data_IF_904736261888
#
_entry.id   IF_904736261888
#
_cell.length_a   1.000
_cell.length_b   1.000
_cell.length_c   1.000
_cell.angle_alpha   90.00
_cell.angle_beta   90.00
_cell.angle_gamma   90.00
#
_symmetry.space_group_name_H-M   'P 1'
#
loop_
_entity.id
_entity.type
_entity.pdbx_description
1 polymer ?
#
# COMPACT_ATOMS: atom_id res chain seq x y z
N UNK A 1 39.89 -0.21 5.32
CA UNK A 1 38.33 0.36 5.42
C UNK A 1 37.49 -0.61 4.54
N UNK A 2 37.19 -1.87 4.95
CA UNK A 2 35.57 -2.21 3.74
C UNK A 2 34.66 -1.64 4.66
N UNK A 3 33.95 -1.01 4.14
CA UNK A 3 32.21 -0.61 4.29
C UNK A 3 31.42 -1.61 4.00
N UNK A 4 30.56 -2.15 4.22
CA UNK A 4 29.67 -2.86 3.66
C UNK A 4 28.17 -2.05 3.37
N UNK A 5 27.70 -2.18 2.39
CA UNK A 5 26.38 -1.40 2.17
C UNK A 5 25.46 -2.33 1.66
N UNK A 6 24.42 -1.89 1.72
CA UNK A 6 23.16 -2.59 1.57
C UNK A 6 21.86 -1.70 1.43
N UNK A 7 21.35 -1.37 -0.19
CA UNK A 7 20.28 -0.31 -0.41
C UNK A 7 18.83 -1.38 -0.70
N UNK A 8 17.54 -0.97 -0.24
CA UNK A 8 16.85 -1.48 -0.73
C UNK A 8 15.75 -0.59 -1.06
N UNK A 9 14.30 -0.92 -1.51
CA UNK A 9 13.16 -0.45 -2.04
C UNK A 9 12.08 -0.21 -0.60
N UNK A 10 12.27 1.28 -0.28
CA UNK A 10 11.13 1.76 0.73
C UNK A 10 9.77 1.15 0.36
N UNK A 11 9.73 -0.38 1.58
CA UNK A 11 8.14 -0.83 1.00
C UNK A 11 7.03 -0.23 1.53
N UNK A 12 7.20 0.73 2.21
CA UNK A 12 5.94 1.99 2.67
C UNK A 12 5.54 2.96 1.14
N UNK A 13 6.57 3.27 0.46
CA UNK A 13 6.31 3.50 -0.87
C UNK A 13 5.90 3.48 -2.16
N UNK A 14 6.80 1.88 -1.94
CA UNK A 14 6.22 0.74 -2.73
C UNK A 14 4.89 0.22 -2.47
N UNK A 15 4.38 -0.22 -1.48
CA UNK A 15 2.67 -0.12 -1.04
C UNK A 15 1.90 0.99 -1.89
N UNK A 16 2.10 2.19 -1.22
CA UNK A 16 1.34 3.90 -1.82
C UNK A 16 1.31 3.74 -3.86
N UNK A 17 2.82 3.64 -3.96
CA UNK A 17 2.53 3.42 -5.67
C UNK A 17 1.93 1.71 -6.57
N UNK A 18 1.80 1.32 -5.72
CA UNK A 18 1.34 0.40 -6.08
C UNK A 18 0.11 0.02 -6.40
N UNK A 19 0.13 -0.04 -8.19
CA UNK A 19 -0.59 -0.86 -8.81
C UNK A 19 -0.30 -2.00 -9.42
N UNK A 20 -1.56 -2.84 -9.50
CA UNK A 20 -1.30 -4.41 -9.19
C UNK A 20 -0.79 -4.96 -10.23
N UNK A 21 0.51 -5.41 -10.25
CA UNK A 21 1.38 -5.88 -11.23
C UNK A 21 0.90 -7.85 -11.65
N UNK A 22 0.19 -7.55 -12.39
CA UNK A 22 -0.67 -8.53 -13.25
C UNK A 22 0.84 -9.40 -14.34
N UNK A 23 1.74 -9.70 -13.00
CA UNK A 23 2.55 -10.61 -13.51
C UNK A 23 1.67 -11.99 -14.30
N UNK A 24 1.49 -11.47 -16.13
CA UNK A 24 1.21 -13.11 -16.39
C UNK A 24 2.20 -13.83 -16.63
N UNK A 25 1.99 -15.11 -15.98
CA UNK A 25 2.70 -16.41 -16.49
C UNK A 25 2.45 -16.38 -17.94
N UNK A 26 3.99 -16.00 -18.69
CA UNK A 26 3.68 -15.73 -20.06
C UNK A 26 2.85 -16.87 -21.00
N UNK A 27 1.53 -17.01 -21.29
CA UNK A 27 0.89 -17.63 -22.73
C UNK A 27 1.66 -17.41 -23.56
N UNK A 28 2.06 -18.93 -23.83
CA UNK A 28 3.25 -19.11 -24.69
C UNK A 28 3.06 -18.34 -26.09
N UNK A 29 3.85 -17.79 -26.71
CA UNK A 29 4.37 -17.61 -28.46
C UNK A 29 4.05 -15.81 -28.69
N UNK A 30 4.37 -15.15 -27.62
CA UNK A 30 4.68 -13.59 -28.91
C UNK A 30 6.35 -13.72 -28.65
N UNK A 31 6.42 -13.11 -29.93
CA UNK A 31 8.07 -13.34 -30.55
C UNK A 31 8.68 -11.99 -29.92
N UNK A 32 10.20 -12.39 -29.12
CA UNK A 32 11.27 -11.72 -28.62
C UNK A 32 11.31 -9.89 -29.18
N UNK A 33 11.22 -9.78 -30.30
CA UNK A 33 10.44 -8.35 -30.86
C UNK A 33 9.83 -7.83 -30.14
N UNK A 34 8.99 -8.04 -29.98
CA UNK A 34 7.71 -7.03 -29.07
C UNK A 34 8.21 -6.84 -27.35
N UNK A 35 8.76 -7.49 -26.79
CA UNK A 35 8.85 -7.43 -25.27
C UNK A 35 10.01 -6.12 -25.12
N UNK A 36 10.88 -5.63 -25.71
CA UNK A 36 11.78 -4.91 -26.27
C UNK A 36 11.54 -3.51 -26.54
N UNK A 37 10.17 -3.32 -27.27
CA UNK A 37 9.29 -2.48 -27.60
C UNK A 37 8.35 -1.94 -26.53
N UNK A 38 8.05 -2.61 -25.65
CA UNK A 38 6.99 -2.33 -24.71
C UNK A 38 7.84 -1.98 -23.09
N UNK A 39 8.73 -2.50 -22.77
CA UNK A 39 9.55 -2.12 -21.62
C UNK A 39 10.20 -0.76 -21.61
N UNK A 40 10.38 -0.10 -23.50
CA UNK A 40 10.46 1.69 -23.74
C UNK A 40 9.09 2.27 -23.13
N UNK A 41 7.91 1.98 -22.69
CA UNK A 41 6.86 2.96 -22.78
C UNK A 41 6.84 3.81 -21.46
N UNK A 42 7.30 3.16 -20.62
CA UNK A 42 6.78 3.64 -19.12
C UNK A 42 8.08 4.36 -18.56
N UNK A 43 9.36 4.32 -18.84
CA UNK A 43 10.95 4.82 -18.95
C UNK A 43 10.53 6.17 -20.51
N UNK A 44 10.32 5.87 -21.35
CA UNK A 44 9.84 6.99 -22.34
C UNK A 44 8.64 7.67 -22.06
N UNK A 45 7.96 7.49 -21.16
CA UNK A 45 6.47 8.18 -20.62
C UNK A 45 7.08 8.89 -19.73
N UNK A 46 8.19 8.39 -18.71
CA UNK A 46 8.64 9.39 -17.62
C UNK A 46 9.67 10.55 -18.08
N UNK A 47 9.88 10.11 -18.92
CA UNK A 47 11.07 10.87 -19.55
C UNK A 47 10.31 12.41 -20.61
N UNK A 48 9.14 12.09 -21.79
CA UNK A 48 8.07 12.74 -22.32
C UNK A 48 7.34 13.70 -20.74
N UNK A 49 7.59 13.20 -19.93
CA UNK A 49 7.00 13.94 -19.04
C UNK A 49 7.68 15.35 -18.77
N UNK A 50 8.98 14.38 -18.30
CA UNK A 50 9.43 15.47 -18.35
C UNK A 50 10.24 16.42 -19.19
N UNK A 51 9.39 15.79 -20.63
CA UNK A 51 10.36 16.90 -21.59
C UNK A 51 9.39 17.90 -21.63
N UNK A 52 7.82 17.60 -21.52
CA UNK A 52 7.02 18.47 -21.42
C UNK A 52 6.85 19.48 -20.10
N UNK A 53 7.52 18.69 -19.31
CA UNK A 53 7.39 19.72 -17.65
C UNK A 53 8.39 21.12 -18.12
N UNK A 54 9.54 20.58 -18.43
CA UNK A 54 10.50 21.52 -18.89
C UNK A 54 9.91 22.52 -19.66
N UNK A 55 9.59 22.21 -21.13
CA UNK A 55 9.45 22.99 -21.92
C UNK A 55 8.06 24.42 -21.28
N UNK A 56 7.41 23.59 -20.60
CA UNK A 56 6.18 24.51 -19.81
C UNK A 56 6.89 25.33 -18.23
N UNK A 57 8.24 25.17 -17.95
CA UNK A 57 8.52 25.42 -16.84
C UNK A 57 7.83 24.57 -15.76
N UNK A 58 7.15 23.71 -15.50
CA UNK A 58 6.19 22.89 -14.20
C UNK A 58 7.48 22.08 -13.49
N UNK A 59 7.30 22.38 -12.38
CA UNK A 59 7.65 21.65 -11.16
C UNK A 59 6.65 20.81 -10.35
N UNK A 60 5.72 21.55 -10.24
CA UNK A 60 4.45 20.57 -9.88
C UNK A 60 3.23 20.65 -10.42
N UNK A 61 2.29 19.56 -10.54
CA UNK A 61 1.48 19.71 -11.60
C UNK A 61 0.19 19.56 -10.98
N UNK A 62 -1.07 20.70 -10.72
CA UNK A 62 -2.34 20.41 -10.97
C UNK A 62 -3.03 18.87 -11.61
N UNK A 63 -4.14 18.88 -11.25
CA UNK A 63 -5.14 18.26 -11.57
C UNK A 63 -5.43 18.55 -13.45
N UNK A 64 -5.81 19.61 -13.00
CA UNK A 64 -6.22 20.36 -14.57
C UNK A 64 -4.43 20.21 -15.74
N UNK A 65 -3.46 20.73 -14.79
CA UNK A 65 -2.01 20.74 -15.96
C UNK A 65 -1.88 18.79 -16.20
N UNK A 66 -2.48 18.26 -15.34
CA UNK A 66 -2.21 16.66 -14.89
C UNK A 66 -2.84 16.43 -16.62
N UNK A 67 -4.15 16.11 -16.41
CA UNK A 67 -5.41 16.35 -17.79
C UNK A 67 -5.26 16.32 -18.99
N UNK A 68 -4.42 17.52 -19.08
CA UNK A 68 -4.14 18.15 -19.95
C UNK A 68 -2.79 17.93 -20.85
N UNK A 69 -1.84 16.59 -20.47
CA UNK A 69 -0.96 16.22 -20.54
C UNK A 69 -0.89 14.32 -21.10
N UNK A 70 -1.71 14.26 -20.32
CA UNK A 70 -1.97 12.44 -20.28
C UNK A 70 -2.12 11.80 -21.72
N UNK A 71 -2.82 12.32 -22.52
CA UNK A 71 -3.24 11.83 -23.76
C UNK A 71 -1.73 12.32 -24.66
N UNK A 72 -0.91 12.94 -24.07
CA UNK A 72 0.29 13.31 -24.81
C UNK A 72 1.66 12.29 -24.13
N UNK A 73 1.55 12.13 -22.78
CA UNK A 73 2.23 10.87 -22.11
C UNK A 73 2.12 9.09 -23.13
N UNK A 74 0.77 9.16 -23.19
CA UNK A 74 0.28 8.29 -23.32
C UNK A 74 -0.20 7.01 -22.35
N UNK A 75 -0.47 7.59 -21.46
CA UNK A 75 -1.26 6.58 -20.19
C UNK A 75 -2.41 6.15 -20.38
N UNK A 76 -3.02 5.29 -20.16
CA UNK A 76 -4.79 4.82 -19.79
C UNK A 76 -5.04 5.68 -18.72
N UNK A 77 -6.56 6.37 -18.77
CA UNK A 77 -7.44 7.28 -17.97
C UNK A 77 -7.45 6.40 -16.63
N UNK A 78 -7.51 5.52 -16.49
CA UNK A 78 -7.47 4.89 -14.86
C UNK A 78 -6.43 4.83 -14.23
N UNK A 79 -5.18 4.48 -15.43
CA UNK A 79 -4.03 4.45 -14.89
C UNK A 79 -3.19 5.56 -14.55
N UNK A 80 -3.68 6.28 -15.25
CA UNK A 80 -3.35 8.01 -15.60
C UNK A 80 -3.83 8.65 -13.63
N UNK A 81 -5.04 8.20 -14.09
CA UNK A 81 -5.63 8.94 -12.20
C UNK A 81 -4.79 8.60 -11.18
N UNK A 82 -4.85 6.75 -10.82
CA UNK A 82 -4.02 6.28 -10.38
C UNK A 82 -2.76 6.51 -9.37
N UNK A 83 -1.83 7.06 -11.11
CA UNK A 83 -0.41 7.77 -10.71
C UNK A 83 -0.87 8.82 -10.42
N UNK A 84 -1.49 9.87 -10.61
CA UNK A 84 -1.40 11.18 -10.15
C UNK A 84 -1.72 11.52 -8.69
N UNK A 85 -2.96 10.72 -8.35
CA UNK A 85 -3.32 10.42 -7.02
C UNK A 85 -2.57 10.02 -5.72
N UNK A 86 -1.71 8.59 -6.54
CA UNK A 86 -0.66 8.57 -5.49
C UNK A 86 0.74 9.90 -5.16
N UNK A 87 1.09 10.31 -6.44
CA UNK A 87 1.97 10.97 -6.58
C UNK A 87 1.54 12.12 -5.61
N UNK A 88 0.23 12.75 -5.39
CA UNK A 88 0.00 13.91 -5.26
C UNK A 88 0.19 13.72 -3.65
N UNK A 89 -0.14 12.64 -3.15
CA UNK A 89 -0.28 13.15 -1.59
C UNK A 89 -1.09 13.31 -0.62
N UNK A 90 -1.34 14.07 -0.04
CA UNK A 90 -2.57 14.51 0.42
C UNK A 90 -2.66 16.45 0.17
N UNK A 91 -1.56 16.35 -0.92
CA UNK A 91 -1.23 17.88 -1.42
C UNK A 91 -2.55 18.01 -2.97
N UNK A 92 -2.46 19.53 -3.13
CA UNK A 92 -3.81 19.70 -4.38
C UNK A 92 -2.61 19.49 -5.49
N UNK A 93 -0.93 19.04 -5.83
CA UNK A 93 -0.50 18.92 -6.69
C UNK A 93 0.51 18.11 -6.70
N UNK A 94 1.33 17.78 -7.29
CA UNK A 94 1.95 16.25 -7.55
C UNK A 94 3.54 16.76 -8.06
N UNK A 95 4.64 16.59 -7.63
CA UNK A 95 6.12 16.66 -7.52
C UNK A 95 5.92 16.28 -8.94
N UNK A 96 6.98 16.80 -9.84
CA UNK A 96 7.31 16.04 -11.06
C UNK A 96 8.43 14.63 -10.83
N UNK A 97 9.25 14.56 -9.81
CA UNK A 97 9.86 13.57 -9.36
C UNK A 97 8.49 12.37 -8.41
N UNK A 98 7.90 12.75 -7.62
CA UNK A 98 6.90 11.44 -7.65
C UNK A 98 5.98 11.35 -8.67
N UNK A 99 5.84 12.04 -9.69
CA UNK A 99 5.07 11.79 -10.74
C UNK A 99 5.56 10.55 -11.71
N UNK A 100 7.10 10.78 -12.00
CA UNK A 100 8.06 10.16 -12.94
C UNK A 100 8.68 8.73 -12.58
N UNK A 101 8.69 8.85 -11.00
CA UNK A 101 8.76 7.72 -10.19
C UNK A 101 7.57 7.05 -10.64
N UNK A 102 6.19 7.67 -9.99
CA UNK A 102 4.84 6.63 -9.91
C UNK A 102 4.77 6.21 -11.36
N UNK A 103 5.32 6.80 -12.14
CA UNK A 103 5.24 6.07 -14.38
C UNK A 103 5.58 5.24 -14.46
N UNK A 104 7.16 5.45 -13.69
CA UNK A 104 8.46 4.50 -13.54
C UNK A 104 7.48 2.78 -13.31
N UNK A 105 7.58 3.04 -11.84
CA UNK A 105 6.68 2.31 -11.25
C UNK A 105 5.28 1.33 -11.87
N UNK A 106 4.18 2.25 -12.35
CA UNK A 106 3.72 1.51 -13.37
C UNK A 106 3.93 0.85 -14.12
N UNK A 107 5.03 0.93 -14.74
CA UNK A 107 5.47 0.51 -16.47
C UNK A 107 5.89 -0.76 -15.67
N UNK A 108 6.40 -1.41 -14.31
CA UNK A 108 6.55 -2.53 -14.12
C UNK A 108 5.66 -3.59 -13.98
N UNK A 109 4.71 -3.39 -14.30
CA UNK A 109 3.04 -4.34 -15.16
C UNK A 109 3.91 -5.41 -16.20
N UNK A 110 4.65 -4.61 -17.10
CA UNK A 110 4.95 -4.69 -17.91
C UNK A 110 6.03 -5.54 -17.82
N UNK A 111 6.67 -5.88 -17.39
CA UNK A 111 8.06 -6.24 -16.77
C UNK A 111 7.76 -7.89 -17.00
N UNK A 112 8.24 -8.71 -17.84
CA UNK A 112 8.75 -10.14 -18.23
C UNK A 112 9.74 -10.23 -17.69
N UNK A 113 9.62 -11.56 -16.07
CA UNK A 113 10.99 -11.85 -15.92
C UNK A 113 10.95 -13.32 -15.86
N UNK A 114 12.21 -13.61 -16.77
CA UNK A 114 12.43 -15.26 -16.62
C UNK A 114 12.92 -15.71 -15.59
N UNK A 115 12.05 -16.00 -14.51
CA UNK A 115 12.29 -16.93 -13.22
C UNK A 115 12.24 -18.30 -13.37
N UNK A 116 12.55 -18.85 -12.51
CA UNK A 116 11.95 -20.58 -12.22
C UNK A 116 10.92 -20.00 -11.39
N UNK A 117 9.90 -20.46 -12.13
CA UNK A 117 8.66 -20.08 -11.85
C UNK A 117 8.21 -20.72 -10.48
N UNK A 118 8.77 -21.80 -10.28
CA UNK A 118 8.32 -22.55 -8.89
C UNK A 118 8.44 -21.85 -7.73
N UNK A 119 9.83 -20.85 -7.75
CA UNK A 119 10.27 -19.86 -6.32
C UNK A 119 10.61 -19.09 -5.80
N UNK A 120 10.24 -18.41 -7.17
CA UNK A 120 10.49 -16.27 -6.95
C UNK A 120 8.89 -15.83 -6.63
N UNK A 121 9.75 -15.19 -5.33
CA UNK A 121 8.88 -14.03 -4.38
C UNK A 121 8.21 -12.81 -5.66
N UNK A 122 7.77 -12.11 -5.20
CA UNK A 122 7.38 -11.20 -5.71
C UNK A 122 8.44 -9.90 -5.36
N UNK A 123 8.42 -9.37 -4.04
CA UNK A 123 10.03 -9.00 -4.08
C UNK A 123 11.08 -9.12 -4.93
N UNK A 124 11.51 -10.49 -5.18
CA UNK A 124 12.47 -10.96 -6.38
C UNK A 124 12.44 -9.84 -7.69
N UNK A 125 11.10 -10.39 -7.63
CA UNK A 125 11.29 -9.65 -9.18
C UNK A 125 11.04 -8.36 -9.80
N UNK A 126 10.69 -7.70 -8.10
CA UNK A 126 10.55 -5.81 -8.19
C UNK A 126 12.29 -5.85 -7.88
N UNK A 127 13.10 -6.48 -6.98
CA UNK A 127 13.76 -6.25 -6.85
C UNK A 127 15.04 -6.54 -8.27
N UNK A 128 15.12 -7.47 -8.64
CA UNK A 128 15.63 -7.81 -9.84
C UNK A 128 15.27 -6.83 -11.48
N UNK A 129 13.98 -6.29 -11.16
CA UNK A 129 13.71 -5.50 -12.50
C UNK A 129 14.61 -4.22 -12.05
N UNK A 130 13.83 -3.75 -10.94
CA UNK A 130 14.83 -2.34 -10.39
C UNK A 130 16.34 -2.00 -10.60
N UNK A 131 16.97 -3.63 -10.21
CA UNK A 131 18.04 -3.58 -10.78
C UNK A 131 18.66 -3.45 -11.62
N UNK A 132 18.02 -4.29 -13.20
CA UNK A 132 17.84 -4.30 -14.44
C UNK A 132 17.77 -2.46 -14.96
N UNK A 133 16.62 -2.06 -14.30
CA UNK A 133 16.59 -0.46 -14.86
C UNK A 133 16.96 0.59 -13.66
N UNK A 134 18.34 -0.17 -13.13
CA UNK A 134 18.90 1.25 -12.34
C UNK A 134 19.23 2.53 -12.70
N UNK A 135 19.59 2.53 -14.72
CA UNK A 135 20.19 3.25 -14.92
C UNK A 135 18.81 4.34 -15.29
N UNK A 136 17.68 3.77 -16.14
CA UNK A 136 16.59 4.61 -16.37
C UNK A 136 15.72 5.11 -14.94
N UNK A 137 16.03 4.64 -13.70
CA UNK A 137 15.65 5.23 -13.22
C UNK A 137 16.86 6.25 -12.47
N UNK A 138 17.92 5.90 -12.33
CA UNK A 138 18.71 6.85 -12.04
C UNK A 138 18.85 8.47 -12.80
N UNK A 139 18.91 7.96 -14.24
CA UNK A 139 18.77 8.89 -15.44
C UNK A 139 17.39 9.59 -15.22
N UNK A 140 15.94 9.45 -14.71
CA UNK A 140 14.80 9.71 -14.61
C UNK A 140 15.30 10.71 -13.30
N UNK A 141 15.55 10.31 -12.23
CA UNK A 141 15.48 11.21 -11.10
C UNK A 141 16.99 12.54 -11.44
N UNK A 142 17.63 11.98 -12.28
CA UNK A 142 18.76 12.89 -12.18
C UNK A 142 18.29 14.15 -13.22
N UNK A 143 17.27 13.47 -14.33
CA UNK A 143 16.73 14.74 -14.70
C UNK A 143 15.46 15.56 -14.34
N UNK A 144 14.88 15.09 -13.23
CA UNK A 144 14.18 15.52 -12.85
C UNK A 144 14.81 16.94 -11.72
N UNK A 145 16.18 16.34 -10.82
CA UNK A 145 16.65 17.30 -10.51
C UNK A 145 17.67 18.62 -11.14
N UNK A 146 18.33 18.28 -12.12
CA UNK A 146 19.07 18.72 -13.19
C UNK A 146 18.18 19.73 -14.39
N UNK A 147 16.89 19.27 -14.28
CA UNK A 147 15.88 19.94 -15.16
C UNK A 147 17.05 20.11 -16.76
N UNK A 148 17.38 18.48 -17.25
CA UNK A 148 17.98 18.38 -18.49
C UNK A 148 17.64 17.75 -19.58
N UNK A 149 17.89 17.55 -20.75
CA UNK A 149 17.45 16.50 -21.84
C UNK A 149 18.97 15.30 -21.59
N UNK A 150 17.71 14.15 -22.28
CA UNK A 150 18.54 13.14 -21.85
C UNK A 150 19.74 12.95 -22.87
N UNK A 151 20.09 13.44 -23.74
CA UNK A 151 21.44 13.73 -24.32
C UNK A 151 22.38 14.50 -23.26
N UNK A 152 22.55 14.99 -21.99
CA UNK A 152 22.93 15.62 -21.44
C UNK A 152 23.88 14.52 -20.31
N UNK A 153 22.66 13.72 -20.01
CA UNK A 153 23.42 12.38 -18.93
C UNK A 153 24.16 11.49 -19.62
N UNK A 154 24.48 11.33 -21.26
CA UNK A 154 25.38 10.48 -21.91
C UNK A 154 26.99 11.28 -21.31
N UNK A 155 26.95 12.25 -20.69
CA UNK A 155 28.14 12.70 -20.28
C UNK A 155 27.96 12.45 -18.79
N UNK A 156 29.44 11.54 -18.51
CA UNK A 156 29.21 10.63 -17.21
C UNK A 156 29.94 11.29 -16.36
N UNK A 157 30.50 12.17 -15.80
CA UNK A 157 30.15 13.26 -14.88
C UNK A 157 29.62 14.44 -14.82
N UNK A 158 28.50 14.47 -13.97
CA UNK A 158 27.95 16.00 -14.08
C UNK A 158 27.96 16.54 -12.13
N UNK A 159 28.26 17.93 -12.49
CA UNK A 159 28.10 18.57 -11.35
C UNK A 159 26.96 19.15 -10.86
N UNK A 160 26.34 18.63 -9.63
CA UNK A 160 25.50 19.34 -9.08
C UNK A 160 25.80 20.49 -8.34
N UNK A 161 24.86 21.72 -8.57
CA UNK A 161 24.82 22.55 -7.62
C UNK A 161 24.07 22.08 -6.28
N UNK A 162 24.45 22.46 -5.02
CA UNK A 162 23.58 22.15 -3.55
C UNK A 162 22.43 22.11 -3.94
N UNK A 163 21.61 22.73 -4.88
CA UNK A 163 19.92 22.30 -4.45
C UNK A 163 19.76 21.43 -5.45
N UNK A 164 20.00 21.23 -6.76
CA UNK A 164 20.16 20.36 -7.67
C UNK A 164 20.46 18.93 -7.04
N UNK A 165 21.65 18.81 -6.34
CA UNK A 165 21.76 17.55 -4.87
C UNK A 165 21.05 17.30 -4.11
N UNK A 166 20.67 18.12 -3.66
CA UNK A 166 19.53 18.41 -2.08
C UNK A 166 18.38 17.47 -3.04
N UNK A 167 17.29 17.78 -4.44
CA UNK A 167 16.66 17.72 -4.64
C UNK A 167 16.68 15.49 -5.20
N UNK A 168 18.00 15.75 -5.62
CA UNK A 168 18.25 14.29 -6.07
C UNK A 168 18.19 13.24 -5.05
N UNK A 169 18.80 13.86 -3.93
CA UNK A 169 19.21 13.25 -2.53
C UNK A 169 17.58 13.08 -1.75
N UNK A 170 16.43 13.94 -2.25
CA UNK A 170 14.95 13.80 -1.40
C UNK A 170 14.55 12.33 -2.75
N UNK A 171 14.65 12.74 -3.81
CA UNK A 171 14.25 11.82 -4.61
C UNK A 171 14.64 10.04 -4.48
N UNK A 172 15.85 10.25 -4.39
CA UNK A 172 16.44 9.02 -4.22
C UNK A 172 15.96 7.99 -2.81
N UNK A 173 15.98 8.72 -1.47
CA UNK A 173 15.44 8.88 -0.46
C UNK A 173 14.07 8.54 -0.22
N UNK A 174 13.40 8.70 -1.41
CA UNK A 174 11.80 8.46 -1.23
C UNK A 174 11.57 6.89 -1.71
N UNK A 175 12.71 6.88 -2.45
CA UNK A 175 12.64 5.25 -3.01
C UNK A 175 13.36 4.19 -1.93
N UNK A 176 14.48 4.48 -2.03
CA UNK A 176 15.61 4.04 -1.57
C UNK A 176 15.64 4.19 -0.04
N UNK A 177 16.15 3.00 0.81
CA UNK A 177 16.87 3.41 2.14
C UNK A 177 17.53 2.18 2.39
N UNK A 178 18.76 2.74 3.21
CA UNK A 178 19.75 1.39 3.48
C UNK A 178 20.34 1.18 4.60
N UNK A 179 21.22 0.73 4.94
CA UNK A 179 22.10 0.54 6.13
C UNK A 179 23.64 0.18 5.76
N UNK A 180 24.32 0.75 7.13
CA UNK A 180 26.14 0.22 6.74
C UNK A 180 26.83 -0.38 7.84
N UNK A 181 27.48 -1.09 7.84
CA UNK A 181 28.34 -1.95 8.39
C UNK A 181 30.00 -1.65 8.52
N UNK A 182 30.41 -1.21 9.54
CA UNK A 182 31.67 -0.55 9.59
C UNK A 182 32.51 -1.60 10.81
N UNK A 183 33.26 -2.24 9.69
CA UNK A 183 34.12 -3.50 10.70
C UNK A 183 34.45 -3.17 12.16
N UNK A 184 34.71 -1.84 12.64
CA UNK A 184 35.07 -1.12 13.66
C UNK A 184 34.72 -0.08 14.85
N UNK A 185 33.36 -0.02 14.04
CA UNK A 185 32.54 1.15 15.22
C UNK A 185 31.15 0.29 15.57
N UNK A 186 31.60 -0.12 16.80
CA UNK A 186 30.46 -0.69 17.50
C UNK A 186 28.92 -0.05 18.16
N UNK A 187 29.04 1.11 17.87
CA UNK A 187 27.45 1.72 17.69
C UNK A 187 26.94 2.07 16.56
N UNK A 188 26.73 1.51 15.14
CA UNK A 188 26.14 2.25 14.58
C UNK A 188 25.69 0.64 13.29
N UNK A 189 25.71 -0.40 13.82
CA UNK A 189 26.02 -2.17 12.53
C UNK A 189 24.26 -2.38 12.19
N UNK A 190 23.36 -1.79 12.78
CA UNK A 190 22.19 -2.28 12.48
C UNK A 190 21.13 -1.20 12.34
N UNK A 191 21.69 0.28 12.00
CA UNK A 191 20.89 1.46 12.36
C UNK A 191 20.41 1.66 10.47
N UNK A 192 19.12 1.47 10.01
CA UNK A 192 19.13 1.88 8.29
C UNK A 192 18.93 3.78 8.94
N UNK A 193 19.83 4.04 7.50
CA UNK A 193 19.74 5.30 7.20
C UNK A 193 19.09 5.82 5.79
N UNK A 194 19.17 7.06 5.83
CA UNK A 194 18.82 7.22 4.42
C UNK A 194 19.51 7.24 3.28
N UNK A 195 19.21 7.17 2.21
CA UNK A 195 20.32 6.42 0.53
C UNK A 195 21.36 7.69 0.71
N UNK A 196 20.48 8.86 1.00
CA UNK A 196 21.41 10.17 0.39
C UNK A 196 22.25 10.45 1.65
N UNK A 197 22.63 9.94 2.54
CA UNK A 197 23.77 10.19 3.82
C UNK A 197 25.03 8.92 3.37
N UNK A 198 24.20 7.65 3.24
CA UNK A 198 25.64 6.73 1.80
C UNK A 198 25.89 7.25 0.94
N UNK A 199 25.62 8.25 0.24
CA UNK A 199 25.49 8.84 -0.73
C UNK A 199 26.82 9.62 -0.59
N UNK A 200 26.76 10.16 -0.01
CA UNK A 200 27.79 11.75 0.71
C UNK A 200 28.80 11.34 1.40
N UNK A 201 28.84 9.85 2.36
CA UNK A 201 29.71 9.70 3.09
C UNK A 201 30.42 8.65 2.50
N UNK A 202 29.83 8.10 1.40
CA UNK A 202 30.88 7.22 0.78
C UNK A 202 31.20 6.80 -0.79
N UNK A 203 30.22 7.49 -1.57
CA UNK A 203 30.21 7.20 -2.95
C UNK A 203 30.38 8.80 -3.63
N UNK A 204 30.34 9.66 -3.11
CA UNK A 204 30.70 11.44 -3.90
C UNK A 204 32.02 11.53 -3.32
N UNK A 205 32.76 12.04 -3.89
CA UNK A 205 33.93 13.29 -3.90
C UNK A 205 34.32 14.04 -4.62
N UNK A 206 33.95 15.59 -3.78
CA UNK A 206 34.13 16.58 -3.91
C UNK A 206 32.80 17.15 -4.30
N UNK A 207 32.02 17.07 -4.04
CA UNK A 207 30.50 16.97 -4.74
C UNK A 207 29.97 17.05 -6.04
N UNK A 208 31.24 15.94 -7.00
CA UNK A 208 31.03 15.79 -7.89
C UNK A 208 30.65 13.86 -7.61
N UNK A 209 29.61 13.76 -8.92
CA UNK A 209 28.88 12.86 -8.73
C UNK A 209 29.42 11.80 -10.51
N UNK A 210 29.65 10.66 -10.59
CA UNK A 210 29.92 9.78 -11.62
C UNK A 210 28.22 9.36 -12.10
N UNK A 211 27.48 9.43 -12.46
CA UNK A 211 26.31 8.50 -12.85
C UNK A 211 26.52 6.85 -13.08
N UNK A 212 27.72 6.58 -13.41
CA UNK A 212 27.79 4.96 -13.97
C UNK A 212 28.14 4.78 -12.71
N UNK A 213 29.30 5.57 -12.00
CA UNK A 213 29.48 4.58 -10.58
C UNK A 213 28.51 4.80 -9.65
N UNK A 214 27.65 6.09 -9.55
CA UNK A 214 26.24 5.63 -8.70
C UNK A 214 25.71 4.37 -9.09
N UNK A 215 25.36 4.58 -10.44
CA UNK A 215 23.92 3.66 -10.74
C UNK A 215 25.07 2.15 -10.51
N UNK A 216 26.60 1.70 -10.65
CA UNK A 216 27.04 0.70 -10.27
C UNK A 216 27.04 0.38 -8.94
N UNK A 217 26.86 1.11 -8.13
CA UNK A 217 27.56 1.22 -6.83
C UNK A 217 25.58 0.77 -5.93
N UNK A 218 24.76 2.05 -6.86
CA UNK A 218 23.25 1.56 -6.50
C UNK A 218 22.84 -0.17 -6.42
N UNK A 219 23.28 -0.31 -7.77
CA UNK A 219 23.04 -1.81 -9.07
C UNK A 219 23.64 -2.84 -7.53
N UNK A 220 24.72 -2.88 -7.19
CA UNK A 220 26.00 -3.62 -6.33
C UNK A 220 25.41 -3.90 -5.04
N UNK A 221 24.69 -3.17 -4.51
CA UNK A 221 24.42 -2.85 -2.84
C UNK A 221 22.49 -3.03 -2.96
N UNK A 222 22.24 -3.04 -4.12
CA UNK A 222 20.54 -3.36 -3.78
C UNK A 222 19.98 -4.44 -3.27
N UNK A 223 19.66 -4.53 -2.46
CA UNK A 223 18.92 -6.04 -1.94
C UNK A 223 17.34 -6.51 -1.91
N UNK A 224 17.14 -7.30 -1.83
CA UNK A 224 15.51 -6.93 -1.45
C UNK A 224 15.31 -6.49 0.07
N UNK A 225 13.72 -5.86 -0.10
CA UNK A 225 13.63 -5.45 1.11
C UNK A 225 14.00 -6.67 2.23
N UNK A 226 14.14 -6.60 3.56
CA UNK A 226 15.39 -7.20 4.46
C UNK A 226 14.14 -7.63 5.57
N UNK A 227 12.57 -6.53 5.37
CA UNK A 227 11.10 -6.96 5.97
C UNK A 227 10.86 -7.31 5.42
N UNK A 228 10.88 -7.52 4.08
CA UNK A 228 9.69 -8.28 3.08
C UNK A 228 8.45 -7.29 3.15
N UNK A 229 8.68 -5.93 3.48
CA UNK A 229 6.81 -5.88 3.77
C UNK A 229 5.80 -5.53 2.59
N UNK A 230 6.20 -5.16 1.26
CA UNK A 230 5.13 -5.43 0.09
C UNK A 230 5.69 -7.23 -0.31
N UNK A 231 5.83 -8.56 -0.14
CA UNK A 231 6.01 -8.61 -0.57
C UNK A 231 4.89 -9.80 -0.66
N UNK A 232 4.53 -9.99 -1.67
CA UNK A 232 2.83 -10.78 -1.71
C UNK A 232 2.59 -12.17 -1.44
N UNK A 233 3.59 -13.10 -2.10
CA UNK A 233 4.05 -14.40 -2.48
C UNK A 233 3.95 -15.39 -1.12
N UNK A 234 4.72 -15.16 -0.31
CA UNK A 234 4.99 -15.84 0.79
C UNK A 234 3.91 -16.76 1.60
N UNK A 235 4.11 -18.33 0.79
CA UNK A 235 2.96 -18.82 1.50
C UNK A 235 4.09 -20.15 2.97
N UNK A 236 4.75 -19.59 3.00
CA UNK A 236 5.78 -20.32 4.12
C UNK A 236 6.60 -19.00 4.34
N UNK A 237 6.40 -18.64 5.99
CA UNK A 237 7.23 -17.35 5.85
C UNK A 237 8.80 -17.74 6.63
N UNK A 238 9.89 -17.15 5.58
CA UNK A 238 11.30 -17.47 5.95
C UNK A 238 11.83 -17.38 7.40
N UNK A 239 11.30 -19.08 7.93
CA UNK A 239 12.38 -19.00 9.23
C UNK A 239 13.66 -18.78 9.24
N UNK A 240 14.59 -17.94 9.00
CA UNK A 240 15.98 -17.78 9.52
C UNK A 240 16.24 -16.84 10.54
N UNK A 241 16.47 -17.39 11.67
CA UNK A 241 16.76 -16.84 12.80
C UNK A 241 18.09 -15.31 12.36
N UNK A 242 17.26 -14.39 12.03
CA UNK A 242 17.82 -12.93 12.08
C UNK A 242 17.75 -12.02 13.06
N UNK A 243 17.95 -11.21 13.78
CA UNK A 243 17.28 -10.17 15.02
C UNK A 243 16.85 -9.44 14.11
N UNK A 244 15.69 -8.99 15.18
CA UNK A 244 14.95 -7.94 15.45
C UNK A 244 15.81 -6.75 14.79
N UNK A 245 15.55 -5.78 13.95
CA UNK A 245 15.81 -4.56 13.99
C UNK A 245 15.26 -3.75 13.99
N UNK A 246 15.26 -2.97 15.36
CA UNK A 246 14.55 -2.13 15.67
C UNK A 246 14.81 -0.48 15.02
N UNK A 247 13.67 0.11 14.89
CA UNK A 247 13.47 1.41 14.74
C UNK A 247 12.21 1.58 15.99
N UNK A 248 12.97 1.43 17.12
CA UNK A 248 12.57 2.22 18.20
C UNK A 248 11.12 1.10 18.81
N UNK A 249 10.38 0.37 18.25
CA UNK A 249 9.65 -0.36 18.61
C UNK A 249 9.86 -2.25 18.07
N UNK A 250 9.72 -3.33 18.53
CA UNK A 250 10.43 -4.06 18.63
C UNK A 250 10.07 -5.14 17.16
N UNK A 251 9.49 -4.66 16.58
CA UNK A 251 8.67 -5.43 15.03
C UNK A 251 8.34 -4.50 14.19
N UNK A 252 9.13 -4.42 12.41
CA UNK A 252 8.40 -4.01 11.57
C UNK A 252 7.00 -4.69 10.66
N UNK A 253 7.40 -5.63 10.75
CA UNK A 253 5.92 -6.22 10.64
C UNK A 253 5.66 -7.32 10.62
N UNK A 254 4.37 -7.79 10.90
CA UNK A 254 3.69 -8.79 11.43
C UNK A 254 2.88 -9.70 10.74
N UNK A 255 2.80 -11.07 10.61
CA UNK A 255 2.33 -11.83 9.75
C UNK A 255 1.53 -13.13 10.42
N UNK A 256 0.28 -12.90 10.43
CA UNK A 256 -1.12 -13.77 10.68
C UNK A 256 -1.16 -15.16 9.45
N UNK A 257 -1.63 -16.06 9.84
CA UNK A 257 -1.61 -17.15 8.92
C UNK A 257 -2.16 -18.10 9.89
N UNK A 258 -2.91 -18.96 8.80
CA UNK A 258 -3.47 -19.92 9.01
C UNK A 258 -4.51 -20.17 10.28
N UNK A 259 -5.10 -18.73 10.92
CA UNK A 259 -5.92 -18.74 12.18
C UNK A 259 -6.76 -19.72 11.45
N UNK A 260 -8.11 -19.78 12.77
CA UNK A 260 -9.53 -20.11 13.04
C UNK A 260 -10.51 -19.65 13.79
N UNK A 261 -11.66 -19.65 13.77
CA UNK A 261 -12.66 -19.21 14.17
C UNK A 261 -12.52 -17.76 14.93
N UNK A 262 -11.56 -16.72 15.87
CA UNK A 262 -11.68 -15.78 15.98
C UNK A 262 -10.37 -15.24 16.49
N UNK A 263 -9.79 -14.45 15.69
CA UNK A 263 -8.71 -13.64 16.34
C UNK A 263 -8.44 -12.38 16.55
N UNK A 264 -8.10 -12.18 17.72
CA UNK A 264 -8.07 -10.53 17.91
C UNK A 264 -6.73 -10.18 18.50
N UNK A 265 -6.40 -9.34 17.98
CA UNK A 265 -5.11 -8.57 17.74
C UNK A 265 -4.89 -7.07 18.78
N UNK A 266 -4.62 -7.33 20.43
CA UNK A 266 -5.63 -6.26 21.34
C UNK A 266 -4.10 -5.83 21.68
N UNK A 267 -3.12 -6.16 21.40
CA UNK A 267 -1.73 -6.10 22.29
C UNK A 267 -1.30 -4.64 21.63
N UNK A 268 -0.82 -4.17 22.53
CA UNK A 268 -0.06 -2.35 21.99
C UNK A 268 1.25 -3.25 20.93
N UNK A 269 1.64 -4.06 21.20
CA UNK A 269 3.14 -4.73 20.20
C UNK A 269 2.55 -4.64 18.80
N UNK A 270 1.31 -4.63 18.12
CA UNK A 270 0.44 -4.63 17.02
C UNK A 270 0.49 -3.42 16.76
N UNK A 271 0.65 -2.29 17.61
CA UNK A 271 0.49 -1.06 17.02
C UNK A 271 1.90 -0.75 16.00
N UNK A 272 1.71 0.37 15.22
CA UNK A 272 1.94 0.86 14.00
C UNK A 272 2.66 -0.38 13.28
N UNK A 273 3.09 -1.61 13.34
CA UNK A 273 3.25 -2.65 12.38
C UNK A 273 2.87 -2.56 11.03
N UNK A 274 3.45 -3.22 10.11
CA UNK A 274 3.16 -3.13 8.83
C UNK A 274 2.56 -4.63 8.69
N UNK A 275 1.19 -4.81 8.89
CA UNK A 275 0.27 -6.56 9.32
C UNK A 275 0.02 -7.11 7.68
N UNK A 276 0.39 -8.32 7.67
CA UNK A 276 -0.21 -9.43 6.95
C UNK A 276 -0.81 -10.30 7.33
N UNK A 277 -1.61 -10.75 6.70
CA UNK A 277 -3.10 -11.07 7.00
C UNK A 277 -3.15 -12.56 5.89
N UNK A 278 -2.71 -14.19 6.11
CA UNK A 278 -3.21 -15.06 4.97
C UNK A 278 -3.67 -15.87 5.35
N UNK A 279 -4.47 -16.57 4.53
CA UNK A 279 -4.73 -17.95 4.48
C UNK A 279 -5.81 -18.52 6.07
N UNK A 280 -7.01 -18.59 5.99
CA UNK A 280 -7.49 -18.48 6.97
C UNK A 280 -8.29 -20.19 6.69
N UNK A 281 -8.87 -20.75 8.28
CA UNK A 281 -9.83 -21.78 7.96
C UNK A 281 -10.78 -21.55 7.73
N UNK A 282 -11.68 -22.38 7.86
CA UNK A 282 -13.39 -22.46 7.40
C UNK A 282 -13.48 -21.80 8.79
N UNK A 283 -14.71 -20.64 8.12
CA UNK A 283 -15.39 -20.17 8.95
C UNK A 283 -14.91 -19.29 10.44
N UNK A 284 -14.18 -18.36 9.52
CA UNK A 284 -13.36 -17.11 10.75
C UNK A 284 -13.65 -15.98 10.81
N UNK A 285 -13.76 -15.62 11.84
CA UNK A 285 -12.92 -14.26 12.07
C UNK A 285 -12.25 -13.68 12.62
N UNK A 286 -12.16 -12.01 11.99
CA UNK A 286 -10.60 -11.56 12.56
C UNK A 286 -10.77 -9.94 12.85
N UNK A 287 -10.04 -9.72 13.80
CA UNK A 287 -10.59 -8.43 14.45
C UNK A 287 -9.00 -7.85 14.74
N UNK A 288 -8.55 -6.96 14.41
CA UNK A 288 -7.60 -5.65 14.89
C UNK A 288 -7.44 -4.83 15.35
N UNK A 289 -8.13 -4.12 16.27
CA UNK A 289 -8.21 -3.19 16.58
C UNK A 289 -7.39 -1.60 16.87
N UNK A 290 -6.05 -2.12 16.80
CA UNK A 290 -5.11 -1.44 17.12
C UNK A 290 -4.41 -0.85 15.48
N UNK A 291 -3.87 0.60 15.69
CA UNK A 291 -4.03 1.07 13.82
C UNK A 291 -2.52 0.68 13.52
N UNK A 292 -2.22 0.24 12.16
CA UNK A 292 -1.28 -0.33 11.28
C UNK A 292 -0.77 0.94 10.56
N UNK A 293 0.16 0.79 10.16
CA UNK A 293 1.64 1.60 9.06
C UNK A 293 0.63 0.72 7.76
N UNK A 294 0.76 -0.12 7.41
CA UNK A 294 0.02 -0.99 6.17
C UNK A 294 -0.49 -2.16 6.37
N UNK A 295 -1.76 -2.62 5.60
CA UNK A 295 -1.95 -3.65 6.14
C UNK A 295 -2.42 -4.85 4.66
N UNK A 296 -2.35 -5.98 4.40
CA UNK A 296 -2.20 -6.72 3.71
C UNK A 296 -3.11 -8.05 4.09
N UNK A 297 -4.16 -8.51 3.32
CA UNK A 297 -5.02 -9.30 3.42
C UNK A 297 -5.18 -9.97 2.04
N UNK A 298 -4.69 -11.28 2.40
CA UNK A 298 -4.26 -12.35 1.00
C UNK A 298 -4.70 -13.61 1.37
N UNK A 299 -5.43 -14.73 0.57
CA UNK A 299 -6.15 -15.70 0.31
C UNK A 299 -7.07 -15.92 1.18
N UNK A 300 -7.91 -15.23 1.32
CA UNK A 300 -9.07 -15.27 2.52
C UNK A 300 -10.66 -16.16 1.78
N UNK A 301 -10.87 -16.61 2.19
CA UNK A 301 -12.41 -17.08 2.11
C UNK A 301 -13.29 -17.65 3.07
N UNK A 302 -14.41 -17.15 2.81
CA UNK A 302 -15.77 -17.23 3.49
C UNK A 302 -15.63 -16.87 5.23
N UNK A 303 -15.25 -15.80 5.40
CA UNK A 303 -14.62 -14.43 6.69
C UNK A 303 -15.83 -13.80 6.86
N UNK A 304 -16.50 -14.34 7.84
CA UNK A 304 -18.00 -13.69 8.16
C UNK A 304 -18.13 -12.10 8.33
N UNK A 305 -16.47 -11.46 9.15
CA UNK A 305 -16.49 -10.48 9.44
C UNK A 305 -15.36 -10.35 9.88
N UNK A 306 -14.46 -9.24 9.34
CA UNK A 306 -13.19 -8.70 9.04
C UNK A 306 -13.21 -7.44 9.65
N UNK A 307 -12.78 -7.42 10.65
CA UNK A 307 -12.52 -5.80 11.40
C UNK A 307 -11.16 -5.13 11.23
N UNK A 308 -10.33 -3.63 11.11
CA UNK A 308 -8.99 -3.75 10.48
C UNK A 308 -9.18 -2.74 11.49
N UNK A 309 -8.02 -2.33 12.33
CA UNK A 309 -7.80 -1.14 12.59
C UNK A 309 -7.75 0.03 12.23
N UNK A 310 -7.47 1.49 12.24
CA UNK A 310 -7.23 2.48 11.27
C UNK A 310 -5.74 1.95 10.59
N UNK A 311 -5.52 2.23 9.46
CA UNK A 311 -4.46 2.41 8.51
C UNK A 311 -3.77 3.59 8.35
N UNK A 312 -2.51 3.77 8.65
CA UNK A 312 -2.23 5.09 8.60
C UNK A 312 -1.99 5.26 7.12
N UNK A 313 -1.30 4.01 6.34
CA UNK A 313 -1.16 4.07 4.85
C UNK A 313 -2.41 3.52 4.03
N UNK A 314 -1.81 2.18 3.24
CA UNK A 314 -2.19 1.52 2.55
C UNK A 314 -2.76 0.20 2.74
N UNK A 315 -4.42 0.32 2.36
CA UNK A 315 -4.56 -1.03 2.93
C UNK A 315 -5.03 -2.31 1.54
N UNK A 316 -4.12 -3.35 1.05
CA UNK A 316 -4.43 -4.03 -0.26
C UNK A 316 -5.27 -5.57 0.83
N UNK A 317 -6.49 -5.87 -0.43
CA UNK A 317 -7.31 -7.10 -0.12
C UNK A 317 -6.74 -7.27 -1.44
N UNK A 318 -6.32 -8.50 -1.36
CA UNK A 318 -5.96 -9.93 -2.87
C UNK A 318 -6.67 -11.25 -2.50
N UNK A 319 -7.14 -11.68 -3.60
CA UNK A 319 -8.02 -13.18 -3.67
C UNK A 319 -8.87 -13.15 -2.10
N UNK A 320 -9.39 -12.37 -1.97
CA UNK A 320 -10.35 -12.11 -0.39
C UNK A 320 -11.97 -13.01 -0.92
N UNK A 321 -12.18 -13.29 -0.61
CA UNK A 321 -13.73 -14.10 -1.26
C UNK A 321 -14.81 -14.71 -0.30
N UNK A 322 -15.99 -14.04 -0.75
CA UNK A 322 -17.30 -14.46 0.48
C UNK A 322 -16.78 -13.46 1.92
N UNK A 323 -16.51 -12.23 2.31
CA UNK A 323 -15.99 -11.76 2.88
C UNK A 323 -16.99 -10.15 3.27
N UNK A 324 -17.10 -10.19 4.56
CA UNK A 324 -17.28 -8.77 4.63
C UNK A 324 -16.16 -8.01 5.36
N UNK A 325 -15.35 -6.63 5.24
CA UNK A 325 -14.70 -6.28 5.55
C UNK A 325 -14.55 -4.82 5.91
N UNK A 326 -14.79 -4.64 7.20
CA UNK A 326 -14.69 -2.79 7.74
C UNK A 326 -13.51 -2.69 8.01
N UNK A 327 -12.66 -1.24 7.32
CA UNK A 327 -11.54 -0.77 7.37
C UNK A 327 -11.30 0.88 6.80
N UNK A 328 -10.58 1.39 7.97
CA UNK A 328 -10.16 2.89 7.70
C UNK A 328 -9.09 3.17 7.44
N UNK A 329 -8.76 3.71 6.32
CA UNK A 329 -7.30 3.43 5.71
C UNK A 329 -7.35 5.20 4.79
N UNK A 330 -5.96 5.41 4.27
CA UNK A 330 -5.83 6.88 3.05
C UNK A 330 -5.90 5.99 1.77
N UNK A 331 -5.58 4.71 1.47
CA UNK A 331 -5.63 3.93 0.20
C UNK A 331 -6.43 2.54 0.40
N UNK A 332 -6.90 2.24 -0.11
CA UNK A 332 -7.43 1.29 -0.42
C UNK A 332 -7.23 0.50 -1.98
N UNK A 333 -6.95 -0.83 -1.93
CA UNK A 333 -6.89 -1.65 -3.25
C UNK A 333 -7.47 -3.11 -2.78
N UNK A 334 -7.98 -3.38 -4.22
CA UNK A 334 -8.76 -4.97 -3.94
C UNK A 334 -7.96 -5.26 -5.52
N UNK A 335 -7.60 -6.51 -5.58
CA UNK A 335 -7.58 -7.61 -6.31
C UNK A 335 -7.95 -9.02 -6.08
N UNK A 336 -8.87 -9.68 -7.50
CA UNK A 336 -9.42 -10.61 -7.65
C UNK A 336 -9.81 -11.13 -6.67
N UNK A 337 -10.94 -10.32 -5.80
CA UNK A 337 -11.89 -10.47 -4.71
C UNK A 337 -13.43 -10.60 -5.57
N UNK A 338 -14.24 -11.25 -5.14
CA UNK A 338 -15.54 -12.04 -5.22
C UNK A 338 -16.58 -12.37 -4.33
N UNK A 339 -17.16 -11.33 -4.45
CA UNK A 339 -18.54 -11.34 -3.04
C UNK A 339 -18.28 -10.89 -1.84
N UNK A 340 -17.92 -9.50 -2.00
CA UNK A 340 -17.10 -8.98 -1.01
C UNK A 340 -17.60 -7.37 -0.54
N UNK A 341 -18.32 -7.10 0.35
CA UNK A 341 -18.62 -6.16 1.36
C UNK A 341 -17.58 -5.73 2.00
N UNK A 342 -17.26 -4.24 1.76
CA UNK A 342 -16.70 -2.86 2.31
C UNK A 342 -16.84 -1.74 2.78
N UNK A 343 -16.84 -1.81 3.84
CA UNK A 343 -17.14 -1.13 5.14
C UNK A 343 -16.13 0.07 4.76
N UNK A 344 -16.03 0.88 4.21
CA UNK A 344 -15.12 1.76 4.12
C UNK A 344 -14.71 3.29 4.94
N UNK A 345 -13.99 3.69 5.34
CA UNK A 345 -13.25 4.99 5.13
C UNK A 345 -12.33 5.09 4.39
N UNK A 346 -12.05 6.16 3.60
CA UNK A 346 -10.77 6.46 2.70
C UNK A 346 -11.16 7.97 2.45
N UNK A 347 -9.75 8.35 2.50
CA UNK A 347 -9.96 9.96 1.82
C UNK A 347 -9.39 9.55 0.25
N UNK A 348 -8.71 8.64 0.07
CA UNK A 348 -8.89 8.30 -1.70
C UNK A 348 -9.96 7.37 -1.92
N UNK A 349 -9.96 7.76 -2.97
CA UNK A 349 -10.90 6.72 -4.28
C UNK A 349 -10.50 5.18 -4.02
N UNK A 350 -11.00 4.26 -3.83
CA UNK A 350 -10.62 2.76 -3.87
C UNK A 350 -10.19 2.27 -5.32
N UNK A 351 -9.23 1.96 -5.47
CA UNK A 351 -8.35 0.81 -6.72
C UNK A 351 -8.84 -0.27 -6.98
N UNK A 352 -9.55 -0.89 -8.12
CA UNK A 352 -9.93 -2.00 -8.30
C UNK A 352 -9.67 -2.62 -9.37
N UNK A 353 -8.95 -3.94 -9.47
CA UNK A 353 -9.05 -4.72 -10.77
C UNK A 353 -9.05 -6.14 -10.44
N UNK A 354 -9.52 -6.81 -11.56
CA UNK A 354 -10.42 -8.31 -11.76
C UNK A 354 -11.35 -8.72 -10.50
N UNK A 355 -12.12 -7.45 -10.29
CA UNK A 355 -13.00 -7.93 -9.06
C UNK A 355 -14.55 -8.46 -9.54
N UNK A 356 -15.52 -9.01 -8.79
CA UNK A 356 -16.27 -9.54 -9.24
C UNK A 356 -17.49 -9.40 -7.94
N UNK A 357 -18.30 -8.54 -8.29
CA UNK A 357 -20.10 -8.97 -7.20
C UNK A 357 -19.20 -7.89 -5.74
N UNK A 358 -18.40 -6.43 -5.83
CA UNK A 358 -17.83 -5.84 -4.60
C UNK A 358 -18.92 -4.92 -4.37
N UNK A 359 -18.82 -5.04 -2.51
CA UNK A 359 -20.01 -3.61 -2.62
C UNK A 359 -19.08 -2.78 -1.73
N UNK A 360 -19.41 -1.42 -1.48
CA UNK A 360 -19.04 -0.56 -1.00
C UNK A 360 -20.18 -0.08 -0.17
N UNK A 361 -19.87 0.09 1.13
CA UNK A 361 -20.69 1.28 2.46
C UNK A 361 -19.46 1.90 3.11
N UNK A 362 -20.79 3.09 3.91
CA UNK A 362 -19.79 3.26 4.64
C UNK A 362 -19.69 3.02 6.07
N UNK A 363 -18.06 3.35 6.55
CA UNK A 363 -17.31 2.60 7.81
C UNK A 363 -18.23 2.34 9.08
N UNK A 364 -18.34 1.03 9.62
CA UNK A 364 -19.97 0.81 10.36
C UNK A 364 -19.51 -0.03 11.49
N UNK A 365 -18.38 0.04 12.16
CA UNK A 365 -17.71 -0.14 13.63
C UNK A 365 -17.69 1.08 14.87
N UNK A 366 -17.85 0.53 15.69
CA UNK A 366 -17.31 1.17 16.62
C UNK A 366 -16.83 0.46 17.90
N UNK A 367 -16.00 0.93 18.65
CA UNK A 367 -15.35 0.26 19.60
C UNK A 367 -14.62 1.41 20.66
N UNK A 368 -14.65 1.22 22.09
CA UNK A 368 -13.67 1.83 22.99
C UNK A 368 -11.92 1.88 22.73
N UNK A 369 -11.72 3.24 22.04
CA UNK A 369 -10.40 3.45 21.71
C UNK A 369 -10.58 4.14 20.39
N UNK A 370 -11.43 3.46 19.52
CA UNK A 370 -10.96 4.06 18.32
C UNK A 370 -10.97 4.93 17.92
N UNK A 371 -11.61 6.39 18.57
CA UNK A 371 -11.48 7.43 17.87
C UNK A 371 -9.82 8.07 18.10
N UNK A 372 -9.39 7.53 19.22
CA UNK A 372 -7.70 7.67 19.59
C UNK A 372 -7.07 7.22 18.76
N UNK A 373 -7.15 6.11 18.15
CA UNK A 373 -6.39 5.00 16.77
C UNK A 373 -6.56 5.95 15.39
N UNK A 374 -8.27 6.23 15.27
CA UNK A 374 -8.68 7.44 14.24
C UNK A 374 -7.52 8.70 13.82
N UNK A 375 -7.24 8.94 15.05
CA UNK A 375 -6.55 10.23 14.79
C UNK A 375 -5.38 9.88 15.03
N UNK A 376 -4.55 9.32 15.72
CA UNK A 376 -3.09 8.80 15.40
C UNK A 376 -2.64 8.15 14.13
N UNK A 377 -3.55 7.53 13.16
CA UNK A 377 -3.28 7.59 11.96
C UNK A 377 -3.83 7.97 11.11
N UNK A 378 -4.02 9.68 11.57
CA UNK A 378 -4.51 10.78 10.97
C UNK A 378 -5.99 10.70 10.01
N UNK A 379 -6.80 9.87 10.50
CA UNK A 379 -8.08 9.56 9.23
C UNK A 379 -8.83 9.79 10.30
N UNK A 380 -9.30 11.28 11.05
CA UNK A 380 -9.96 11.38 11.88
C UNK A 380 -11.00 11.74 10.40
N UNK A 381 -12.49 12.10 11.11
CA UNK A 381 -13.55 12.43 10.15
C UNK A 381 -14.76 12.93 10.90
N UNK A 382 -15.72 14.13 10.52
CA UNK A 382 -16.84 14.74 11.09
C UNK A 382 -17.54 13.36 10.95
N UNK A 383 -18.32 13.09 9.30
CA UNK A 383 -18.68 11.67 8.54
C UNK A 383 -18.43 11.29 7.53
N UNK A 384 -18.36 9.71 8.06
CA UNK A 384 -18.58 8.94 6.80
C UNK A 384 -19.56 9.22 5.30
N UNK A 385 -18.85 8.73 4.39
CA UNK A 385 -19.36 8.89 3.09
C UNK A 385 -19.25 7.32 2.57
N UNK A 386 -20.17 6.88 1.54
CA UNK A 386 -19.89 5.87 0.70
C UNK A 386 -18.78 6.11 -0.25
N UNK A 387 -18.31 5.40 -0.48
CA UNK A 387 -17.31 5.63 -1.73
C UNK A 387 -18.13 5.51 -3.14
N UNK A 388 -18.45 6.90 -3.67
CA UNK A 388 -19.14 6.78 -4.79
C UNK A 388 -18.13 7.20 -6.39
N UNK A 389 -17.07 7.03 -5.92
CA UNK A 389 -15.92 7.37 -7.32
C UNK A 389 -14.94 6.27 -6.80
N UNK A 390 -14.54 5.79 -7.40
CA UNK A 390 -13.83 4.05 -7.68
C UNK A 390 -13.11 4.03 -8.99
N UNK A 391 -11.44 4.35 -8.77
CA UNK A 391 -10.77 3.86 -9.83
C UNK A 391 -10.65 2.35 -10.18
N UNK A 392 -11.50 2.10 -11.24
CA UNK A 392 -11.73 0.77 -11.89
C UNK A 392 -10.82 0.21 -12.83
N UNK A 393 -9.55 -0.16 -13.00
CA UNK A 393 -8.39 -0.39 -13.89
C UNK A 393 -8.46 -1.27 -15.39
N UNK A 394 -10.09 -1.89 -15.21
CA UNK A 394 -10.47 -2.88 -15.70
C UNK A 394 -12.44 -2.96 -16.11
N UNK A 395 -12.96 -3.49 -16.03
CA UNK A 395 -14.05 -4.26 -16.25
C UNK A 395 -14.50 -4.70 -14.89
N UNK A 396 -14.00 -4.62 -13.80
CA UNK A 396 -14.80 -5.19 -12.42
C UNK A 396 -16.17 -4.61 -12.40
N UNK A 397 -16.67 -5.70 -11.63
CA UNK A 397 -18.00 -5.96 -11.20
C UNK A 397 -18.02 -4.94 -9.58
N UNK A 398 -18.28 -3.71 -9.50
CA UNK A 398 -18.70 -2.95 -8.19
C UNK A 398 -19.78 -1.94 -8.20
N UNK A 399 -20.27 -1.57 -7.07
CA UNK A 399 -21.55 -1.04 -6.31
C UNK A 399 -21.42 -0.69 -4.92
N UNK A 400 -22.25 0.45 -5.01
CA UNK A 400 -22.73 1.17 -3.64
C UNK A 400 -23.75 -0.38 -3.10
N UNK A 401 -23.34 -0.56 -1.86
CA UNK A 401 -24.37 -1.22 -1.03
C UNK A 401 -25.71 -0.73 -0.77
N UNK A 402 -26.47 -1.46 -1.15
CA UNK A 402 -28.03 -0.81 -0.55
C UNK A 402 -28.09 -1.12 0.79
N UNK A 403 -29.37 0.47 0.97
CA UNK A 403 -29.45 0.49 2.25
C UNK A 403 -30.08 -0.40 3.85
N UNK A 404 -30.95 -0.92 2.72
CA UNK A 404 -31.74 -1.95 3.42
C UNK A 404 -30.87 -3.59 3.82
N UNK A 405 -29.64 -3.14 3.07
CA UNK A 405 -28.22 -4.74 3.73
C UNK A 405 -27.30 -4.04 4.76
N UNK A 406 -27.54 -2.95 5.16
CA UNK A 406 -26.45 -2.25 5.91
C UNK A 406 -26.73 -2.71 7.35
N UNK A 407 -25.24 -2.83 7.61
CA UNK A 407 -25.73 -3.30 9.55
C UNK A 407 -24.54 -2.65 9.80
N UNK A 408 -24.56 -2.44 11.33
CA UNK A 408 -23.29 -2.41 12.21
C UNK A 408 -22.29 -3.56 12.54
N UNK A 409 -21.92 -3.60 11.92
CA UNK A 409 -20.71 -4.90 12.25
C UNK A 409 -20.19 -4.77 14.09
N UNK A 410 -20.77 -6.18 14.80
CA UNK A 410 -20.61 -6.27 15.95
C UNK A 410 -19.25 -6.74 15.88
N UNK A 411 -18.70 -6.14 16.92
CA UNK A 411 -17.37 -5.97 17.75
C UNK A 411 -17.11 -6.87 19.10
N UNK A 412 -16.49 -7.61 19.25
CA UNK A 412 -16.58 -8.23 20.98
C UNK A 412 -15.63 -7.12 21.91
N UNK A 413 -15.45 -5.96 21.41
CA UNK A 413 -15.02 -4.71 22.36
C UNK A 413 -15.80 -4.42 22.95
N UNK A 414 -15.54 -3.63 24.10
CA UNK A 414 -16.66 -3.32 24.83
C UNK A 414 -17.06 -1.81 23.84
N UNK A 415 -18.63 -1.46 24.37
CA UNK A 415 -19.26 -0.34 23.22
C UNK A 415 -19.59 0.46 24.17
N UNK A 416 -19.31 1.44 24.38
CA UNK A 416 -20.65 2.16 25.39
C UNK A 416 -21.63 2.63 24.46
N UNK A 417 -22.91 3.10 24.95
CA UNK A 417 -23.77 3.97 24.40
C UNK A 417 -23.30 5.09 23.50
N UNK A 418 -22.27 5.71 24.27
CA UNK A 418 -21.79 6.85 23.74
C UNK A 418 -20.56 6.96 21.98
N UNK A 419 -20.38 5.20 22.06
CA UNK A 419 -19.69 5.03 21.00
C UNK A 419 -20.02 4.62 19.96
N UNK A 420 -21.36 4.08 19.91
CA UNK A 420 -22.69 3.87 18.86
C UNK A 420 -23.35 4.82 18.47
N UNK A 421 -23.62 6.06 19.52
CA UNK A 421 -24.10 7.53 18.65
C UNK A 421 -23.08 8.18 17.83
N UNK A 422 -22.06 8.48 18.51
CA UNK A 422 -20.83 8.89 17.95
C UNK A 422 -21.18 8.53 16.51
N UNK A 423 -20.95 7.20 16.08
CA UNK A 423 -21.06 6.34 14.87
C UNK A 423 -22.35 6.55 13.97
N UNK A 424 -23.21 6.73 14.94
CA UNK A 424 -24.70 6.85 14.18
C UNK A 424 -24.73 8.80 13.97
N UNK A 425 -23.54 9.32 14.18
CA UNK A 425 -23.88 10.79 13.99
C UNK A 425 -23.46 11.03 12.64
N UNK A 426 -21.91 10.41 12.58
CA UNK A 426 -21.30 10.06 11.37
C UNK A 426 -21.40 9.77 10.36
N UNK A 427 -22.46 8.85 10.44
CA UNK A 427 -23.16 7.91 9.51
C UNK A 427 -23.84 8.59 8.42
N UNK A 428 -24.23 8.39 6.98
CA UNK A 428 -24.75 8.86 5.70
C UNK A 428 -26.54 8.74 6.63
N UNK A 429 -27.17 9.74 6.48
CA UNK A 429 -28.49 9.80 6.78
C UNK A 429 -29.28 8.58 6.37
N UNK A 430 -28.82 8.24 4.67
CA UNK A 430 -29.57 7.19 4.32
C UNK A 430 -29.63 5.78 5.16
N UNK A 431 -28.40 5.66 5.55
CA UNK A 431 -28.08 4.34 5.78
C UNK A 431 -28.30 4.50 7.51
N UNK A 432 -28.04 5.58 8.12
CA UNK A 432 -28.52 5.96 9.52
C UNK A 432 -30.05 5.49 9.91
N UNK A 433 -31.15 5.98 8.93
CA UNK A 433 -32.35 6.10 9.11
C UNK A 433 -32.74 4.73 8.62
N UNK A 434 -32.28 4.01 7.60
CA UNK A 434 -32.82 2.74 7.55
C UNK A 434 -32.46 1.41 8.70
N UNK A 435 -31.27 1.67 9.54
CA UNK A 435 -30.59 1.18 10.44
C UNK A 435 -31.85 1.85 11.81
N UNK A 436 -32.31 2.59 11.76
CA UNK A 436 -32.81 3.30 12.96
C UNK A 436 -34.37 2.45 12.81
N UNK A 437 -34.76 2.20 11.78
CA UNK A 437 -36.20 1.85 11.18
C UNK A 437 -35.91 0.23 11.55
N UNK A 438 -35.27 -0.26 11.00
CA UNK A 438 -34.98 -1.77 11.62
C UNK A 438 -34.53 -2.27 12.94
N UNK A 439 -34.26 -1.48 13.38
CA UNK A 439 -34.15 -1.45 15.21
C UNK A 439 -35.11 -1.41 15.87
N UNK A 440 -36.21 -0.35 15.46
CA UNK A 440 -37.58 0.09 16.28
C UNK A 440 -38.22 -1.38 15.75
N UNK A 441 -38.51 -1.97 14.53
CA UNK A 441 -38.96 -3.28 13.96
C UNK A 441 -38.79 -4.19 15.22
N UNK A 442 -37.46 -4.27 14.94
CA UNK A 442 -37.18 -5.56 16.24
C UNK A 442 -37.18 -5.21 17.66
N UNK A 443 -37.59 -4.12 18.41
CA UNK A 443 -37.89 -4.10 18.85
C UNK A 443 -39.53 -4.28 19.40
N UNK A 444 -40.69 -4.25 18.26
CA UNK A 444 -41.68 -4.65 18.60
C UNK A 444 -42.06 -5.88 18.90
N UNK A 445 -42.74 -6.46 19.78
CA UNK A 445 -42.55 -7.75 19.80
C UNK A 445 -43.17 -8.58 18.93
N UNK A 446 -42.61 -9.36 18.05
CA UNK A 446 -43.14 -10.37 17.45
C UNK A 446 -42.06 -11.92 17.78
N UNK A 447 -43.16 -12.70 17.83
CA UNK A 447 -43.12 -14.51 17.80
C UNK A 447 -42.18 -14.59 17.35
N UNK A 448 -41.00 -15.36 17.66
CA UNK A 448 -40.47 -16.66 17.46
C UNK A 448 -39.90 -16.90 16.17
N UNK A 449 -38.53 -15.76 15.68
CA UNK A 449 -37.61 -16.09 14.53
C UNK A 449 -36.50 -15.26 15.13
N UNK A 450 -36.07 -15.28 16.08
CA UNK A 450 -34.38 -15.31 15.74
C UNK A 450 -32.89 -16.15 15.54
N UNK A 451 -32.88 -15.55 13.78
CA UNK A 451 -31.44 -15.94 13.72
C UNK A 451 -30.84 -14.98 12.63
N UNK A 452 -31.07 -13.98 13.09
CA UNK A 452 -30.01 -12.80 12.73
C UNK A 452 -29.03 -12.15 13.48
N UNK A 453 -28.49 -13.19 13.83
CA UNK A 453 -26.90 -12.73 14.90
C UNK A 453 -26.04 -12.62 14.02
N UNK A 454 -24.92 -12.08 13.30
CA UNK A 454 -24.10 -12.15 12.95
C UNK A 454 -22.45 -12.94 13.57
N UNK A 455 -22.72 -13.23 14.64
CA UNK A 455 -22.10 -13.79 15.31
C UNK A 455 -22.85 -15.49 15.46
N UNK A 456 -22.27 -16.17 15.65
CA UNK A 456 -22.40 -17.84 16.10
C UNK A 456 -22.35 -17.81 17.90
N UNK A 457 -23.27 -18.97 18.44
CA UNK A 457 -23.88 -18.42 19.58
C UNK A 457 -22.44 -18.99 20.27
N UNK A 458 -21.70 -20.26 19.55
CA UNK A 458 -20.33 -20.33 20.26
C UNK A 458 -19.07 -19.56 20.11
N UNK A 459 -19.28 -18.48 19.38
CA UNK A 459 -18.42 -17.60 19.18
C UNK A 459 -18.63 -16.20 20.24
N UNK A 460 -19.79 -16.38 20.55
CA UNK A 460 -20.09 -15.46 21.72
C UNK A 460 -19.48 -16.09 23.25
N UNK A 461 -19.77 -17.21 23.26
CA UNK A 461 -19.05 -18.01 24.43
C UNK A 461 -17.63 -17.74 24.52
N UNK A 462 -16.97 -18.19 23.39
CA UNK A 462 -15.67 -17.91 22.62
C UNK A 462 -15.08 -16.54 23.86
N UNK A 463 -15.53 -15.56 23.18
CA UNK A 463 -15.38 -14.11 23.17
C UNK A 463 -15.37 -13.60 24.83
N UNK A 464 -16.75 -13.77 25.30
CA UNK A 464 -16.37 -13.90 26.73
C UNK A 464 -15.46 -14.41 27.69
N UNK A 465 -14.76 -15.67 27.38
CA UNK A 465 -13.88 -16.10 27.58
C UNK A 465 -12.31 -15.79 27.60
N UNK A 466 -12.10 -15.34 26.53
CA UNK A 466 -11.04 -14.22 26.35
C UNK A 466 -11.22 -13.07 26.72
N UNK A 467 -12.33 -11.73 26.88
CA UNK A 467 -12.45 -10.56 27.68
C UNK A 467 -12.30 -11.00 28.97
N UNK A 468 -12.60 -11.97 29.49
CA UNK A 468 -12.82 -12.26 31.26
C UNK A 468 -11.25 -12.72 31.57
N UNK A 469 -10.67 -13.49 30.81
CA UNK A 469 -8.78 -13.51 31.02
C UNK A 469 -8.04 -12.38 30.68
N UNK A 470 -8.61 -11.20 30.44
CA UNK A 470 -7.62 -10.36 30.04
C UNK A 470 -7.98 -8.85 30.66
N UNK A 471 -8.90 -9.08 31.56
CA UNK A 471 -9.08 -7.92 32.67
C UNK A 471 -8.00 -8.70 34.40
#
# INVERSE_FOLDING_TARGET
MAVSVWVWLRGEFLLESFLPLNFSASSSSTSRSDESSRRSTAVDGAHALIDVCQARNWDRLSVLEWSNIVDEIGLDNALSEAVYRNASGEEAHATLSCLALHILLAGLERFSYEADEATSIRGDVVTAMVQQQMDDFISVLCRCALGCSQAVLKKDRIRFNNQQLKELSTSIDLLFEGMTEDDEADKRHDQIVKVSEIMQDIWFKDNEISLRKLTANMRKCLVQDPFQIDDLSVDTPSCSSRRVTSLTSTRRKVTVAGWQRFQLLTKAVYKDVHLRILSNKAESMFIAPWRSRSTIVDNIRSCSAMVLGPTNGTVVLREVHNTNVTVACKQLHLWKCSQVTVFLHSFRPPVVRGCVDVHFAAFNVSYEGLSEEMEAAKLRTVRYKSSKHIINLDNSDVSTLAANDFYIQPVPMVNSDNNVKDLLQKLPPFYRGQWENTMAEMREPSDDRVSILPLKKSDLIYLRGKIASER
#
